data_IF_403131151831
#
_entry.id   IF_403131151831
#
_cell.length_a   1.000
_cell.length_b   1.000
_cell.length_c   1.000
_cell.angle_alpha   90.00
_cell.angle_beta   90.00
_cell.angle_gamma   90.00
#
_symmetry.space_group_name_H-M   'P 1'
#
loop_
_entity.id
_entity.type
_entity.pdbx_description
1 polymer ?
#
# COMPACT_ATOMS: atom_id res chain seq x y z
N UNK A 1 -4.66 -0.72 -19.58
CA UNK A 1 -3.70 -0.31 -18.02
C UNK A 1 -4.76 0.39 -17.13
N UNK A 2 -5.05 -0.26 -16.05
CA UNK A 2 -5.65 0.53 -15.01
C UNK A 2 -5.27 2.48 -14.75
N UNK A 3 -3.86 2.53 -14.58
CA UNK A 3 -2.86 3.56 -13.86
C UNK A 3 -1.95 3.37 -14.43
N UNK A 4 -1.00 4.17 -14.25
CA UNK A 4 0.42 4.11 -14.45
C UNK A 4 1.10 3.98 -12.84
N UNK A 5 2.11 2.17 -13.09
CA UNK A 5 2.01 1.85 -11.91
C UNK A 5 3.31 2.59 -11.30
N UNK A 6 2.91 2.97 -9.65
CA UNK A 6 3.73 3.62 -8.69
C UNK A 6 4.95 2.05 -8.21
N UNK A 7 6.61 2.68 -8.47
CA UNK A 7 7.23 2.12 -7.58
C UNK A 7 8.38 2.54 -6.95
N UNK A 8 7.60 3.08 -5.59
CA UNK A 8 8.31 4.23 -4.71
C UNK A 8 9.99 3.43 -3.62
N UNK A 9 10.50 3.45 -4.00
CA UNK A 9 12.01 3.67 -2.97
C UNK A 9 12.11 4.24 -1.71
N UNK A 10 11.93 3.55 -0.07
CA UNK A 10 12.51 4.44 0.62
C UNK A 10 11.66 5.61 0.55
N UNK A 11 12.21 7.04 0.75
CA UNK A 11 11.74 8.31 0.57
C UNK A 11 10.31 8.12 0.08
N UNK A 12 10.85 7.98 -1.52
CA UNK A 12 9.93 7.95 -2.72
C UNK A 12 8.47 7.41 -2.52
N UNK A 13 8.53 6.15 -1.43
CA UNK A 13 6.65 5.66 -1.14
C UNK A 13 6.14 6.93 -0.20
N UNK A 14 7.10 7.90 0.07
CA UNK A 14 6.01 8.99 1.05
C UNK A 14 5.52 9.74 -0.32
N UNK A 15 5.76 9.99 -1.52
CA UNK A 15 5.41 10.59 -2.60
C UNK A 15 3.89 9.40 -3.16
N UNK A 16 2.39 10.15 -2.90
CA UNK A 16 1.41 9.08 -3.11
C UNK A 16 1.58 9.06 -4.74
N UNK A 17 1.39 9.76 -5.64
CA UNK A 17 1.63 9.26 -7.07
C UNK A 17 3.12 9.47 -7.76
N UNK A 18 4.08 8.68 -7.26
CA UNK A 18 5.41 8.69 -7.53
C UNK A 18 5.06 7.93 -8.80
N UNK A 19 5.65 8.42 -10.27
CA UNK A 19 5.32 7.90 -11.13
C UNK A 19 6.71 8.18 -12.05
N UNK A 20 7.21 8.59 -11.62
CA UNK A 20 8.83 8.85 -12.59
C UNK A 20 9.80 7.48 -12.13
N UNK A 21 9.46 6.72 -11.16
CA UNK A 21 10.31 5.03 -11.14
C UNK A 21 11.95 5.32 -11.95
N UNK A 22 12.31 6.29 -11.15
CA UNK A 22 13.80 6.27 -11.69
C UNK A 22 14.72 6.66 -10.99
N UNK A 23 14.39 6.52 -9.62
CA UNK A 23 15.48 6.30 -8.67
C UNK A 23 15.68 4.56 -8.65
N UNK A 24 17.40 4.47 -8.04
CA UNK A 24 18.02 3.42 -7.60
C UNK A 24 17.33 2.72 -6.41
N UNK A 25 17.18 1.51 -6.56
CA UNK A 25 16.63 1.10 -5.35
C UNK A 25 17.72 0.78 -4.19
N UNK A 26 18.05 1.08 -3.26
CA UNK A 26 18.69 0.46 -2.27
C UNK A 26 18.60 -0.32 -1.11
N UNK A 27 19.36 -1.41 -0.86
CA UNK A 27 19.33 -2.69 -0.11
C UNK A 27 18.38 -2.85 0.74
N UNK A 28 18.26 -1.41 1.35
CA UNK A 28 17.90 -1.26 3.13
C UNK A 28 16.41 -0.74 2.87
N UNK A 29 16.39 -0.25 1.53
CA UNK A 29 15.25 0.48 1.21
C UNK A 29 13.90 -0.71 1.39
N UNK A 30 12.18 -0.22 2.08
CA UNK A 30 11.26 -0.53 1.46
C UNK A 30 10.77 -0.09 0.10
N UNK A 31 10.48 -0.94 -0.50
CA UNK A 31 9.51 -0.39 -1.94
C UNK A 31 8.05 -0.83 -1.97
N UNK A 32 7.35 0.27 -2.48
CA UNK A 32 6.19 0.30 -2.62
C UNK A 32 5.82 0.43 -3.45
N UNK A 33 5.11 -0.71 -3.89
CA UNK A 33 4.32 -1.28 -5.64
C UNK A 33 2.50 -0.90 -5.42
N UNK A 34 2.51 0.07 -6.25
CA UNK A 34 0.76 0.10 -6.55
C UNK A 34 0.75 0.33 -8.26
N UNK A 35 -0.06 -0.86 -8.37
CA UNK A 35 -0.40 -1.33 -9.83
C UNK A 35 -1.71 -1.97 -9.74
N UNK A 36 -1.94 -2.14 -11.49
CA UNK A 36 -3.58 -2.21 -11.47
C UNK A 36 -3.20 -2.76 -13.08
N UNK A 37 -3.80 -4.22 -13.24
CA UNK A 37 -3.50 -4.89 -14.79
C UNK A 37 -5.58 -4.25 -14.72
N UNK A 38 -5.33 -4.26 -16.58
CA UNK A 38 -6.80 -4.19 -16.87
C UNK A 38 -7.51 -5.21 -17.61
N UNK A 39 -8.92 -5.96 -17.83
CA UNK A 39 -9.43 -7.09 -18.04
C UNK A 39 -11.15 -6.49 -18.39
N UNK A 40 -11.54 -6.73 -19.62
CA UNK A 40 -12.50 -6.51 -19.64
C UNK A 40 -13.38 -5.58 -19.53
N UNK A 41 -12.63 -4.31 -19.42
CA UNK A 41 -13.31 -3.08 -19.26
C UNK A 41 -13.22 -3.17 -17.43
N UNK A 42 -13.20 -4.07 -16.52
CA UNK A 42 -12.91 -4.10 -14.99
C UNK A 42 -11.32 -3.78 -14.66
N UNK A 43 -10.99 -3.12 -13.95
CA UNK A 43 -9.36 -2.83 -12.98
C UNK A 43 -9.65 -3.37 -11.83
N UNK A 44 -8.39 -3.98 -12.01
CA UNK A 44 -7.83 -4.32 -10.64
C UNK A 44 -6.67 -3.30 -10.18
N UNK A 45 -6.78 -3.09 -8.76
CA UNK A 45 -6.02 -2.04 -7.88
C UNK A 45 -5.19 -2.39 -6.72
N UNK A 46 -4.26 -2.61 -6.72
CA UNK A 46 -3.35 -3.47 -5.69
C UNK A 46 -2.08 -2.91 -5.42
N UNK A 47 -2.14 -1.94 -4.21
CA UNK A 47 -0.59 -2.13 -3.28
C UNK A 47 0.06 -2.74 -2.71
N UNK A 48 1.14 -3.24 -2.34
CA UNK A 48 1.85 -3.74 -1.58
C UNK A 48 3.25 -2.91 -1.28
N UNK A 49 3.88 -3.42 0.26
CA UNK A 49 5.14 -3.07 0.31
C UNK A 49 5.86 -3.77 1.09
N UNK A 50 7.39 -3.68 0.57
CA UNK A 50 8.01 -5.32 1.60
C UNK A 50 9.71 -4.66 1.36
N UNK A 51 10.18 -5.26 2.35
CA UNK A 51 11.65 -4.68 1.84
C UNK A 51 12.29 -5.34 0.93
N UNK A 52 13.32 -5.05 0.28
CA UNK A 52 14.61 -4.86 -0.29
C UNK A 52 15.43 -6.28 -0.41
N UNK A 53 15.49 -5.87 0.92
CA UNK A 53 16.46 -6.95 1.64
C UNK A 53 16.22 -8.63 1.78
N UNK A 54 14.99 -8.34 1.84
CA UNK A 54 13.65 -9.78 2.19
C UNK A 54 13.36 -10.10 3.56
N UNK A 55 14.11 -8.84 4.26
CA UNK A 55 13.81 -9.01 5.80
C UNK A 55 13.12 -7.26 6.19
N UNK A 56 11.97 -7.11 7.27
CA UNK A 56 12.25 -5.92 7.80
C UNK A 56 13.01 -5.53 8.60
N UNK A 57 13.01 -4.30 8.70
CA UNK A 57 13.96 -3.68 10.37
C UNK A 57 12.76 -3.78 11.46
N UNK A 58 13.36 -3.78 12.19
CA UNK A 58 12.31 -2.79 13.33
C UNK A 58 11.03 -2.28 13.36
N UNK A 59 12.17 -1.11 13.07
CA UNK A 59 11.60 0.11 12.90
C UNK A 59 10.49 0.36 11.66
N UNK A 60 10.75 -0.84 10.14
CA UNK A 60 10.12 -0.70 8.96
C UNK A 60 8.67 -2.16 9.69
N UNK A 61 9.05 -2.70 10.47
CA UNK A 61 7.96 -3.91 10.95
C UNK A 61 6.86 -2.95 11.41
N UNK A 62 7.46 -2.00 12.86
CA UNK A 62 6.43 -1.10 13.53
C UNK A 62 5.34 -0.69 12.51
N UNK A 63 5.63 -0.04 11.13
CA UNK A 63 4.84 0.77 10.64
C UNK A 63 4.23 -0.40 9.90
N UNK A 64 4.66 -1.47 9.45
CA UNK A 64 3.89 -2.08 8.38
C UNK A 64 2.65 -2.76 9.66
N UNK A 65 2.87 -3.33 10.98
CA UNK A 65 1.96 -4.06 11.43
C UNK A 65 1.07 -2.94 11.39
N UNK A 66 0.99 -2.07 11.75
CA UNK A 66 -0.09 -1.01 11.92
C UNK A 66 -0.95 -0.47 10.77
N UNK A 67 -0.23 -0.20 9.97
CA UNK A 67 -1.25 -0.40 8.25
C UNK A 67 -1.49 -1.65 8.27
N UNK A 68 -0.96 -2.55 8.52
CA UNK A 68 -1.51 -4.09 8.46
C UNK A 68 -3.05 -4.35 9.23
N UNK A 69 -2.94 -4.36 10.60
CA UNK A 69 -3.85 -3.98 11.35
C UNK A 69 -4.91 -3.41 10.93
N UNK A 70 -4.71 -1.97 10.09
CA UNK A 70 -5.96 -0.88 10.12
C UNK A 70 -6.52 -1.48 8.69
N UNK A 71 -5.66 -2.53 7.71
CA UNK A 71 -6.44 -3.05 6.44
C UNK A 71 -7.32 -3.92 6.99
N UNK A 72 -6.73 -4.99 7.53
CA UNK A 72 -7.56 -6.15 8.35
C UNK A 72 -9.19 -5.67 8.80
N UNK A 73 -8.74 -4.79 10.14
CA UNK A 73 -10.11 -4.23 10.45
C UNK A 73 -10.85 -3.08 9.46
N UNK A 74 -10.58 -2.66 8.56
CA UNK A 74 -11.26 -1.99 7.42
C UNK A 74 -12.12 -3.07 6.40
N UNK A 75 -11.42 -3.82 6.19
CA UNK A 75 -11.73 -5.67 5.08
C UNK A 75 -12.73 -5.88 6.32
N UNK A 76 -12.80 -6.44 7.22
CA UNK A 76 -13.93 -7.15 8.54
C UNK A 76 -15.39 -6.01 8.58
N UNK A 77 -14.96 -4.50 8.57
CA UNK A 77 -15.96 -3.71 8.79
C UNK A 77 -17.12 -3.98 7.69
N UNK A 78 -16.34 -3.80 6.47
CA UNK A 78 -17.50 -3.87 5.18
C UNK A 78 -18.23 -4.87 5.12
N UNK A 79 -19.09 -4.14 4.89
CA UNK A 79 -20.65 -5.00 5.03
C UNK A 79 -21.65 -4.49 4.16
N UNK A 80 -22.46 -4.69 3.64
CA UNK A 80 -24.36 -4.29 3.32
C UNK A 80 -24.35 -3.02 4.30
N UNK A 81 -25.10 -1.56 4.09
CA UNK A 81 -25.55 -0.62 4.61
C UNK A 81 -24.77 0.19 5.30
N UNK A 82 -23.45 -0.23 5.47
CA UNK A 82 -22.55 0.54 6.39
C UNK A 82 -21.71 1.13 5.81
N UNK A 83 -21.49 2.53 5.74
CA UNK A 83 -20.34 3.88 5.25
C UNK A 83 -19.34 3.40 5.35
N UNK A 84 -18.96 3.57 4.00
CA UNK A 84 -17.05 3.65 3.94
C UNK A 84 -16.33 4.43 5.08
N UNK A 85 -16.85 5.58 5.53
CA UNK A 85 -16.57 6.44 6.23
C UNK A 85 -16.62 5.74 7.91
N UNK A 86 -17.07 4.62 8.46
CA UNK A 86 -17.56 4.22 9.44
C UNK A 86 -15.93 2.79 9.38
N UNK A 87 -15.88 2.52 8.60
CA UNK A 87 -14.60 1.58 8.49
C UNK A 87 -12.91 2.82 8.61
N UNK A 88 -13.04 3.87 8.43
CA UNK A 88 -11.94 4.39 7.94
C UNK A 88 -11.78 4.82 9.87
N UNK A 89 -12.72 5.24 10.52
CA UNK A 89 -12.59 5.12 12.20
C UNK A 89 -12.21 3.74 12.50
N UNK A 90 -12.18 2.80 12.80
CA UNK A 90 -12.13 1.71 13.59
C UNK A 90 -10.95 1.88 14.10
N UNK A 91 -9.90 2.15 14.30
CA UNK A 91 -8.73 2.39 15.06
C UNK A 91 -8.52 3.53 15.95
N UNK A 92 -9.83 4.12 15.50
CA UNK A 92 -9.58 5.08 16.75
C UNK A 92 -10.95 5.26 18.01
N UNK A 93 -11.09 4.53 18.33
CA UNK A 93 -12.22 4.01 18.94
C UNK A 93 -11.49 2.44 20.50
#
# INVERSE_FOLDING_TARGET
>A
MAFPTIVGSGNNGCILHYTANDKIIGQDDLVLIDAGAEVGFYNGDVTRTYPVSGGFTAAQRDVYEVVLASLESAIHGVRPGKPLLRCTMLLLG
#
